data_IF_142779586644
#
_entry.id   IF_142779586644
#
_cell.length_a   1.000
_cell.length_b   1.000
_cell.length_c   1.000
_cell.angle_alpha   90.00
_cell.angle_beta   90.00
_cell.angle_gamma   90.00
#
_symmetry.space_group_name_H-M   'P 1'
#
loop_
_entity.id
_entity.type
_entity.pdbx_description
1 polymer ?
#
# COMPACT_ATOMS: atom_id res chain seq x y z
N UNK A 1 -5.64 -13.87 7.26
CA UNK A 1 -6.79 -12.72 6.85
C UNK A 1 -6.50 -11.57 8.37
N UNK A 2 -6.55 -12.12 9.63
CA UNK A 2 -6.13 -11.23 10.56
C UNK A 2 -4.99 -10.10 11.22
N UNK A 3 -4.24 -10.68 10.68
CA UNK A 3 -3.12 -9.85 10.37
C UNK A 3 -3.14 -8.76 9.14
N UNK A 4 -3.55 -9.17 8.18
CA UNK A 4 -4.34 -8.30 6.66
C UNK A 4 -5.01 -6.88 7.74
N UNK A 5 -6.12 -7.20 8.21
CA UNK A 5 -7.20 -6.48 8.83
C UNK A 5 -6.41 -5.53 9.78
N UNK A 6 -5.50 -5.83 10.40
CA UNK A 6 -4.80 -5.37 11.48
C UNK A 6 -3.77 -4.12 10.76
N UNK A 7 -3.49 -4.49 9.68
CA UNK A 7 -2.31 -3.44 9.34
C UNK A 7 -3.24 -2.94 8.40
N UNK A 8 -4.52 -3.10 7.47
CA UNK A 8 -5.52 -2.24 6.77
C UNK A 8 -5.81 -1.38 7.87
N UNK A 9 -6.29 -1.27 9.55
CA UNK A 9 -6.64 -0.41 10.15
C UNK A 9 -5.46 0.16 10.54
N UNK A 10 -3.79 0.05 10.62
CA UNK A 10 -3.00 0.73 10.62
C UNK A 10 -2.39 2.04 9.91
N UNK A 11 -2.72 1.01 8.24
CA UNK A 11 -2.58 2.35 7.05
C UNK A 11 -4.25 3.61 7.60
N UNK A 12 -4.85 2.84 7.99
CA UNK A 12 -6.35 4.11 7.91
C UNK A 12 -5.70 5.06 8.81
N UNK A 13 -5.75 4.68 10.08
CA UNK A 13 -4.82 5.63 11.44
C UNK A 13 -3.67 6.53 10.76
N UNK A 14 -2.95 6.17 10.20
CA UNK A 14 -1.88 6.90 9.47
C UNK A 14 -2.81 8.03 8.23
N UNK A 15 -3.39 7.25 7.61
CA UNK A 15 -3.96 8.05 6.60
C UNK A 15 -5.01 9.00 7.10
N UNK A 16 -5.49 9.17 8.30
CA UNK A 16 -6.40 9.96 9.29
C UNK A 16 -5.88 11.36 9.72
N UNK A 17 -4.47 11.26 9.69
CA UNK A 17 -3.37 12.42 9.99
C UNK A 17 -3.29 13.22 8.87
N UNK A 18 -3.32 14.86 9.18
CA UNK A 18 -2.69 16.08 8.22
C UNK A 18 -1.49 15.44 8.09
N UNK A 19 -1.07 16.15 7.04
CA UNK A 19 0.61 15.49 6.44
C UNK A 19 1.10 17.53 6.86
N UNK A 20 0.26 18.36 6.60
CA UNK A 20 0.88 19.76 6.87
C UNK A 20 1.92 19.93 7.65
N UNK A 21 1.53 19.30 8.94
CA UNK A 21 2.31 19.74 10.33
C UNK A 21 3.57 18.68 10.52
N UNK A 22 4.16 17.76 9.98
CA UNK A 22 4.82 17.01 10.12
C UNK A 22 6.20 17.88 9.01
N UNK A 23 6.23 18.08 7.79
CA UNK A 23 7.35 18.64 6.97
C UNK A 23 7.55 19.73 6.52
N UNK A 24 7.80 20.91 6.59
CA UNK A 24 7.35 22.48 6.11
C UNK A 24 7.74 22.31 4.36
N UNK A 25 9.24 21.53 4.23
CA UNK A 25 9.10 21.69 2.77
C UNK A 25 7.97 20.98 1.91
N UNK A 26 7.99 21.18 0.93
CA UNK A 26 7.10 20.53 -0.07
C UNK A 26 7.63 19.32 -0.36
N UNK A 27 9.11 19.23 -1.33
CA UNK A 27 9.56 18.15 -1.65
C UNK A 27 9.60 17.11 -0.82
N UNK A 28 11.16 17.60 0.45
CA UNK A 28 10.63 16.05 1.50
C UNK A 28 9.53 15.55 2.20
N UNK A 29 8.48 16.81 2.12
CA UNK A 29 7.23 16.09 2.47
C UNK A 29 6.69 14.92 1.58
N UNK A 30 6.92 15.52 0.34
CA UNK A 30 6.43 14.59 -0.77
C UNK A 30 7.08 13.30 -0.79
N UNK A 31 8.28 12.79 -0.69
CA UNK A 31 9.08 12.09 -1.02
C UNK A 31 8.73 11.52 0.40
N UNK A 32 8.62 12.00 1.56
CA UNK A 32 8.83 11.30 2.91
C UNK A 32 7.26 10.53 2.67
N UNK A 33 6.19 11.01 2.26
CA UNK A 33 5.31 10.30 2.80
C UNK A 33 4.98 9.18 1.20
N UNK A 34 5.35 9.62 0.03
CA UNK A 34 5.07 8.69 -0.90
C UNK A 34 5.93 7.34 -0.16
N UNK A 35 7.51 7.59 -0.15
CA UNK A 35 8.01 6.43 0.60
C UNK A 35 7.42 5.50 1.57
N UNK A 36 6.55 6.27 2.39
CA UNK A 36 6.19 5.44 3.28
C UNK A 36 4.92 4.72 3.32
N UNK A 37 3.74 5.27 1.65
CA UNK A 37 3.07 4.65 1.45
C UNK A 37 3.19 3.12 0.49
N UNK A 38 4.81 3.55 -0.33
CA UNK A 38 5.48 2.08 -0.83
C UNK A 38 5.88 1.29 -0.23
N UNK A 39 5.82 1.01 1.05
CA UNK A 39 6.03 0.54 2.22
C UNK A 39 5.01 0.01 2.99
N UNK A 40 4.08 0.40 2.91
CA UNK A 40 2.49 0.46 4.18
C UNK A 40 2.11 -0.74 2.79
N UNK A 41 1.98 -0.42 1.26
CA UNK A 41 1.44 -1.16 0.42
C UNK A 41 1.99 -2.30 0.23
N UNK A 42 3.69 -2.61 -0.15
CA UNK A 42 4.49 -3.42 -0.31
C UNK A 42 3.69 -4.28 1.40
N UNK A 43 3.65 -4.23 1.79
CA UNK A 43 3.65 -5.38 3.44
C UNK A 43 2.05 -5.49 3.17
N UNK A 44 1.43 -4.46 3.03
CA UNK A 44 -0.18 -4.96 3.02
C UNK A 44 0.12 -5.67 2.08
N UNK A 45 0.46 -6.05 0.77
CA UNK A 45 0.62 -7.41 -0.45
C UNK A 45 1.03 -8.38 0.23
N UNK A 46 1.75 -8.20 0.94
CA UNK A 46 2.41 -9.82 1.27
C UNK A 46 1.92 -9.89 2.13
N UNK A 47 0.66 -9.15 3.18
CA UNK A 47 -0.29 -9.94 4.01
C UNK A 47 -1.66 -10.71 3.44
N UNK A 48 -1.61 -9.85 2.49
CA UNK A 48 -3.44 -10.57 1.68
C UNK A 48 -2.82 -11.36 0.57
N UNK A 49 -1.59 -11.62 -0.01
CA UNK A 49 -1.03 -12.90 -0.42
C UNK A 49 -1.25 -14.26 0.14
N UNK A 50 -0.59 -14.01 1.51
CA UNK A 50 -1.06 -15.55 2.64
C UNK A 50 -2.08 -15.62 3.02
N UNK A 51 -2.89 -14.28 3.31
CA UNK A 51 -4.54 -14.28 4.20
C UNK A 51 -5.41 -15.05 2.49
N UNK A 52 -5.20 -14.81 1.25
CA UNK A 52 -6.06 -15.18 0.18
C UNK A 52 -5.43 -17.09 -0.40
N UNK A 53 -4.17 -17.47 0.56
CA UNK A 53 -3.97 -18.90 0.18
C UNK A 53 -3.29 -18.37 -1.43
N UNK A 54 -2.40 -17.37 -1.97
CA UNK A 54 -1.19 -17.04 -2.77
C UNK A 54 -2.54 -17.04 -4.53
N UNK A 55 -3.68 -16.09 -4.06
CA UNK A 55 -4.42 -15.76 -5.21
C UNK A 55 -3.66 -14.58 -5.93
N UNK A 56 -4.12 -15.01 -6.91
CA UNK A 56 -4.14 -13.33 -8.52
C UNK A 56 -4.69 -12.50 -7.86
N UNK A 57 -5.82 -12.93 -7.15
CA UNK A 57 -6.67 -11.48 -6.63
C UNK A 57 -5.60 -10.73 -5.50
N UNK A 58 -4.92 -10.96 -4.78
CA UNK A 58 -4.25 -10.03 -3.98
C UNK A 58 -4.04 -8.95 -4.59
N UNK A 59 -3.76 -8.75 -6.03
CA UNK A 59 -3.15 -7.27 -6.30
C UNK A 59 -4.24 -6.68 -5.99
N UNK A 60 -5.66 -7.33 -7.03
CA UNK A 60 -6.69 -6.20 -7.18
C UNK A 60 -7.27 -6.05 -5.89
N UNK A 61 -7.12 -6.77 -4.69
CA UNK A 61 -8.32 -6.62 -3.13
C UNK A 61 -6.57 -5.30 -2.86
N UNK A 62 -6.01 -5.37 -3.05
CA UNK A 62 -4.79 -4.27 -2.62
C UNK A 62 -4.73 -3.30 -3.33
N UNK A 63 -4.67 -3.22 -4.18
CA UNK A 63 -5.02 -1.62 -5.12
C UNK A 63 -6.67 -1.64 -4.86
N UNK A 64 -7.78 -2.35 -4.87
CA UNK A 64 -8.70 -1.65 -4.36
C UNK A 64 -8.47 -1.09 -2.87
N UNK A 65 -8.54 -1.57 -2.08
CA UNK A 65 -7.96 -0.85 -0.61
C UNK A 65 -6.78 0.51 -0.98
N UNK A 66 -5.95 0.43 -1.52
CA UNK A 66 -5.24 1.97 -1.70
C UNK A 66 -6.11 2.87 -2.80
N UNK A 67 -7.02 2.67 -2.97
CA UNK A 67 -8.04 3.36 -3.75
C UNK A 67 -9.08 4.00 -2.71
N UNK A 68 -9.73 3.37 -2.02
CA UNK A 68 -10.08 3.35 -0.68
C UNK A 68 -9.52 4.40 0.15
N UNK A 69 -8.25 4.01 0.60
CA UNK A 69 -7.59 5.13 1.43
C UNK A 69 -7.41 6.18 1.02
N UNK A 70 -7.31 6.13 -0.58
CA UNK A 70 -6.94 7.76 -1.07
C UNK A 70 -7.99 8.64 -1.45
N UNK A 71 -9.17 8.06 -1.69
CA UNK A 71 -11.12 8.38 -1.63
C UNK A 71 -10.37 8.91 0.36
N UNK A 72 -10.72 7.77 1.27
CA UNK A 72 -10.64 8.80 2.27
C UNK A 72 -9.59 9.85 2.96
N UNK A 73 -8.48 10.22 2.18
CA UNK A 73 -7.92 11.08 2.26
C UNK A 73 -8.18 12.18 1.61
N UNK A 74 -9.14 12.13 0.55
CA UNK A 74 -10.09 13.52 0.09
C UNK A 74 -10.59 14.28 1.13
N UNK A 75 -11.08 13.31 2.35
CA UNK A 75 -11.88 13.83 3.83
C UNK A 75 -11.23 14.05 4.43
N UNK A 76 -10.16 14.19 4.67
CA UNK A 76 -8.82 14.85 5.67
C UNK A 76 -8.43 16.25 4.99
N UNK A 77 -8.54 16.88 5.83
CA UNK A 77 -8.35 18.78 5.92
C UNK A 77 -6.93 19.24 6.01
N UNK A 78 -6.40 19.27 4.87
CA UNK A 78 -4.90 19.25 4.18
C UNK A 78 -3.77 17.80 3.84
N UNK A 79 -4.95 17.37 3.19
CA UNK A 79 -4.72 16.58 2.15
C UNK A 79 -5.12 16.97 0.69
N UNK A 80 -4.29 16.10 0.00
CA UNK A 80 -5.22 16.40 -1.10
C UNK A 80 -5.03 15.06 -1.99
N UNK A 81 -6.04 14.61 -1.84
CA UNK A 81 -5.88 12.93 -2.51
C UNK A 81 -6.04 13.10 -4.06
N UNK A 82 -5.67 12.22 -5.01
CA UNK A 82 -5.19 12.82 -6.26
C UNK A 82 -5.18 10.81 -6.95
N UNK A 83 -5.77 10.34 -7.96
CA UNK A 83 -5.71 9.33 -8.42
C UNK A 83 -4.24 9.20 -9.01
N UNK A 84 -3.36 10.12 -9.06
CA UNK A 84 -1.92 9.67 -9.75
C UNK A 84 -1.31 9.32 -8.29
N UNK A 85 -1.34 9.81 -6.85
CA UNK A 85 -0.69 9.18 -5.99
C UNK A 85 -0.94 7.53 -5.89
N UNK A 86 -2.36 6.99 -6.17
CA UNK A 86 -2.15 5.53 -5.56
C UNK A 86 -1.30 4.56 -7.04
N UNK A 87 -0.54 5.45 -7.73
CA UNK A 87 0.54 4.33 -8.55
C UNK A 87 1.66 3.90 -7.94
N UNK A 88 1.86 5.03 -6.85
CA UNK A 88 3.02 4.95 -6.01
C UNK A 88 2.85 3.23 -4.87
N UNK A 89 1.03 3.69 -4.65
CA UNK A 89 0.96 2.20 -3.53
C UNK A 89 0.76 0.82 -4.10
N UNK A 90 0.28 0.81 -5.64
CA UNK A 90 0.60 0.24 -6.68
C UNK A 90 1.93 -0.07 -7.08
N UNK A 91 3.23 0.09 -7.13
CA UNK A 91 4.44 0.44 -7.12
C UNK A 91 4.79 -0.49 -5.65
N UNK A 92 4.28 -0.14 -4.61
CA UNK A 92 4.37 -0.74 -3.13
C UNK A 92 3.80 -1.79 -3.38
N UNK A 93 2.54 -2.32 -3.70
CA UNK A 93 2.27 -3.92 -3.84
C UNK A 93 3.35 -4.41 -4.71
N UNK A 94 3.77 -4.22 -6.17
CA UNK A 94 4.52 -4.85 -6.83
C UNK A 94 6.01 -4.93 -6.27
N UNK A 95 6.19 -4.14 -5.37
CA UNK A 95 7.82 -3.95 -4.80
C UNK A 95 7.64 -5.73 -3.30
N UNK A 96 6.33 -5.34 -3.00
CA UNK A 96 6.03 -6.27 -1.80
C UNK A 96 6.20 -7.54 -2.43
N UNK A 97 5.67 -7.85 -3.30
CA UNK A 97 5.45 -9.20 -3.94
C UNK A 97 6.64 -9.53 -4.81
N UNK A 98 7.41 -8.99 -5.08
CA UNK A 98 8.70 -9.10 -5.72
C UNK A 98 9.67 -9.74 -4.62
N UNK A 99 9.69 -9.05 -3.94
CA UNK A 99 11.07 -9.18 -2.54
C UNK A 99 10.00 -10.50 -2.08
N UNK A 100 8.82 -10.74 -1.97
CA UNK A 100 8.42 -11.99 -1.38
C UNK A 100 9.34 -13.06 -2.19
N UNK A 101 8.78 -12.75 -3.48
CA UNK A 101 9.21 -13.61 -4.72
C UNK A 101 10.81 -14.26 -4.65
N UNK A 102 11.86 -12.84 -4.59
CA UNK A 102 12.74 -12.96 -3.87
C UNK A 102 13.32 -14.19 -3.04
N UNK A 103 12.77 -13.89 -1.69
CA UNK A 103 13.22 -14.33 -0.46
C UNK A 103 12.58 -15.93 -0.30
N UNK A 104 11.37 -16.06 -0.97
CA UNK A 104 10.79 -17.62 -1.15
C UNK A 104 11.42 -18.53 -2.03
N UNK A 105 11.56 -18.14 -3.07
CA UNK A 105 12.12 -19.06 -4.30
C UNK A 105 11.33 -20.45 -4.39
N UNK A 106 9.76 -20.06 -4.22
CA UNK A 106 8.90 -20.86 -3.67
C UNK A 106 8.05 -21.09 -5.02
N UNK A 107 8.08 -22.40 -5.63
CA UNK A 107 7.00 -22.76 -7.19
C UNK A 107 5.82 -21.81 -7.83
N UNK A 108 4.90 -21.46 -6.49
CA UNK A 108 3.79 -20.79 -6.50
C UNK A 108 3.60 -19.57 -7.26
N UNK A 109 4.62 -19.03 -6.94
CA UNK A 109 4.66 -17.22 -7.16
C UNK A 109 4.90 -17.04 -8.67
N UNK A 110 5.33 -17.78 -9.43
CA UNK A 110 5.27 -17.45 -10.88
C UNK A 110 4.13 -17.33 -11.59
N UNK A 111 3.09 -18.09 -11.14
CA UNK A 111 1.71 -17.66 -11.72
C UNK A 111 1.02 -16.33 -11.88
N UNK A 112 1.38 -15.41 -10.66
CA UNK A 112 1.11 -14.23 -10.59
C UNK A 112 1.74 -13.26 -11.71
N UNK A 113 2.82 -13.14 -12.57
CA UNK A 113 3.68 -12.51 -13.66
C UNK A 113 3.57 -12.97 -15.01
N UNK A 114 2.43 -14.44 -15.08
CA UNK A 114 2.07 -15.58 -16.43
C UNK A 114 0.80 -15.30 -16.52
#
# INVERSE_FOLDING_TARGET
MIPALLWMGVIFYFSSGPTDSVVADPLPRFLFFKTLHILEFALLAILIFYALLKNKSTIIIAYLYALSDEIHQTFVLGRSGRLKDTLFDLLGIFIGLLILRQLKKIRSINRLFT
#
